data_IF_691112839253
#
_entry.id   IF_691112839253
#
_cell.length_a   1.000
_cell.length_b   1.000
_cell.length_c   1.000
_cell.angle_alpha   90.00
_cell.angle_beta   90.00
_cell.angle_gamma   90.00
#
_symmetry.space_group_name_H-M   'P 1'
#
loop_
_entity.id
_entity.type
_entity.pdbx_description
1 polymer ?
#
# COMPACT_ATOMS: atom_id res chain seq x y z
N UNK A 1 -40.06 -2.58 -15.50
CA UNK A 1 -39.17 -2.81 -15.76
C UNK A 1 -37.71 -2.38 -15.58
N UNK A 2 -36.75 -1.98 -14.72
CA UNK A 2 -35.85 -1.11 -14.19
C UNK A 2 -34.65 -1.91 -15.16
N UNK A 3 -33.96 -1.53 -15.94
CA UNK A 3 -32.95 -2.14 -16.34
C UNK A 3 -31.68 -2.09 -15.31
N UNK A 4 -31.40 -3.13 -14.64
CA UNK A 4 -30.38 -3.60 -13.41
C UNK A 4 -29.04 -3.54 -14.58
N UNK A 5 -28.52 -1.95 -14.35
CA UNK A 5 -27.11 -1.75 -14.76
C UNK A 5 -26.01 -2.59 -14.28
N UNK A 6 -25.14 -3.52 -14.59
CA UNK A 6 -24.10 -4.21 -14.29
C UNK A 6 -23.12 -3.15 -13.99
N UNK A 7 -22.79 -3.12 -12.70
CA UNK A 7 -21.10 -2.06 -12.56
C UNK A 7 -20.00 -3.06 -13.37
N UNK A 8 -19.75 -1.72 -13.69
CA UNK A 8 -18.39 -2.20 -14.93
C UNK A 8 -17.37 -1.68 -14.35
N UNK A 9 -15.96 -2.28 -14.22
CA UNK A 9 -14.56 -1.45 -14.01
C UNK A 9 -14.17 -0.48 -14.81
N UNK A 10 -13.61 0.43 -14.66
CA UNK A 10 -13.19 1.75 -15.60
C UNK A 10 -12.94 1.67 -16.83
N UNK A 11 -11.53 0.51 -16.93
CA UNK A 11 -10.91 0.63 -17.64
C UNK A 11 -11.17 -0.63 -17.98
N UNK A 12 -11.31 -1.55 -17.89
CA UNK A 12 -11.32 -2.97 -18.58
C UNK A 12 -13.02 -3.57 -19.24
N UNK A 13 -13.91 -2.03 -18.61
CA UNK A 13 -15.17 -2.65 -18.35
C UNK A 13 -16.03 -4.03 -18.70
N UNK A 14 -15.27 -4.87 -17.60
CA UNK A 14 -15.70 -5.97 -16.80
C UNK A 14 -16.32 -5.88 -15.58
N UNK A 15 -17.68 -7.44 -15.75
CA UNK A 15 -18.32 -7.37 -14.51
C UNK A 15 -17.89 -8.09 -13.69
N UNK A 16 -16.78 -8.99 -13.68
CA UNK A 16 -16.03 -9.91 -12.65
C UNK A 16 -14.98 -9.87 -12.61
N UNK A 17 -13.82 -10.42 -11.48
CA UNK A 17 -12.83 -10.19 -11.38
C UNK A 17 -11.66 -11.25 -12.43
N UNK A 18 -12.32 -12.38 -12.40
CA UNK A 18 -11.77 -13.31 -13.69
C UNK A 18 -11.64 -12.31 -15.02
N UNK A 19 -12.15 -11.71 -15.52
CA UNK A 19 -12.34 -10.71 -16.85
C UNK A 19 -11.97 -9.78 -16.72
N UNK A 20 -11.62 -9.24 -15.38
CA UNK A 20 -11.01 -7.90 -15.43
C UNK A 20 -9.43 -8.58 -15.74
N UNK A 21 -8.78 -9.53 -15.15
CA UNK A 21 -7.48 -10.28 -14.80
C UNK A 21 -7.30 -10.73 -16.49
N UNK A 22 -8.05 -11.37 -16.99
CA UNK A 22 -8.08 -12.16 -18.76
C UNK A 22 -7.82 -10.37 -19.42
N UNK A 23 -8.37 -9.26 -19.06
CA UNK A 23 -7.91 -8.14 -19.70
C UNK A 23 -6.65 -7.96 -19.65
N UNK A 24 -6.10 -8.21 -18.55
CA UNK A 24 -5.11 -7.09 -18.38
C UNK A 24 -3.29 -8.49 -18.34
N UNK A 25 -3.76 -9.79 -18.76
CA UNK A 25 -3.44 -10.84 -19.49
C UNK A 25 -3.01 -10.37 -20.75
N UNK A 26 -3.18 -9.40 -21.65
CA UNK A 26 -3.01 -8.86 -22.49
C UNK A 26 -2.55 -7.60 -23.08
N UNK A 27 -2.96 -6.83 -22.23
CA UNK A 27 -2.70 -5.49 -21.89
C UNK A 27 -1.92 -4.50 -21.03
N UNK A 28 -1.49 -3.52 -21.58
CA UNK A 28 -0.11 -3.20 -20.45
C UNK A 28 -0.93 -1.97 -19.97
N UNK A 29 -0.35 -1.88 -18.72
CA UNK A 29 -1.07 -1.01 -18.05
C UNK A 29 -0.62 0.45 -18.53
N UNK A 30 0.34 0.78 -19.22
CA UNK A 30 1.25 2.10 -19.92
C UNK A 30 -0.17 2.43 -20.82
N UNK A 31 -0.35 1.68 -21.98
CA UNK A 31 -1.48 1.73 -22.88
C UNK A 31 -2.58 2.72 -22.12
N UNK A 32 -2.95 2.36 -21.15
CA UNK A 32 -3.98 3.68 -20.25
C UNK A 32 -3.83 4.61 -19.73
N UNK A 33 -2.34 4.84 -19.19
CA UNK A 33 -2.01 6.33 -19.23
C UNK A 33 -2.49 7.68 -19.44
N UNK A 34 -3.05 8.47 -18.54
CA UNK A 34 -3.06 9.60 -19.11
C UNK A 34 -1.74 10.51 -19.21
N UNK A 35 -1.63 10.70 -20.82
CA UNK A 35 -0.50 11.42 -20.72
C UNK A 35 -0.37 13.02 -20.46
N UNK A 36 -1.44 13.40 -19.89
CA UNK A 36 -2.16 14.53 -19.55
C UNK A 36 -1.86 14.62 -17.71
N UNK A 37 -1.54 13.61 -17.25
CA UNK A 37 -1.81 13.23 -16.07
C UNK A 37 -0.02 13.79 -15.53
N UNK A 38 -0.06 14.51 -14.55
CA UNK A 38 1.27 14.71 -13.71
C UNK A 38 1.73 13.71 -13.37
N UNK A 39 2.84 13.63 -13.79
CA UNK A 39 4.16 12.64 -13.15
C UNK A 39 3.70 12.68 -11.80
N UNK A 40 3.51 11.50 -10.68
CA UNK A 40 4.09 11.81 -9.34
C UNK A 40 5.48 11.46 -8.83
N UNK A 41 6.24 12.37 -8.88
CA UNK A 41 7.41 12.48 -8.30
C UNK A 41 7.55 12.38 -7.03
N UNK A 42 8.10 11.39 -6.27
CA UNK A 42 8.22 10.90 -4.77
C UNK A 42 9.58 10.69 -4.66
N UNK A 43 10.32 11.83 -4.04
CA UNK A 43 11.74 11.95 -3.23
C UNK A 43 11.64 10.77 -1.70
N UNK A 44 12.42 9.33 -1.96
CA UNK A 44 12.11 8.73 -0.49
C UNK A 44 13.44 9.40 0.45
N UNK A 45 13.66 10.39 1.07
CA UNK A 45 14.39 10.99 2.04
C UNK A 45 15.26 10.22 2.83
N UNK A 46 14.68 8.82 3.27
CA UNK A 46 15.10 7.81 3.82
C UNK A 46 14.42 6.14 4.29
N UNK A 47 15.25 5.87 4.13
CA UNK A 47 14.98 4.33 3.65
C UNK A 47 15.61 3.58 4.45
N UNK A 48 15.08 2.42 5.57
CA UNK A 48 15.86 1.51 6.16
C UNK A 48 15.27 -0.35 5.86
N UNK A 49 16.27 -0.84 4.86
CA UNK A 49 15.38 -2.18 4.50
C UNK A 49 14.99 -2.91 6.26
N UNK A 50 14.25 -3.16 6.32
CA UNK A 50 13.52 -4.26 7.03
C UNK A 50 13.36 -5.89 6.72
N UNK A 51 13.56 -7.00 7.31
CA UNK A 51 12.90 -8.17 6.80
C UNK A 51 11.53 -8.62 6.70
N UNK A 52 11.11 -9.25 5.43
CA UNK A 52 9.82 -9.32 5.23
C UNK A 52 8.99 -9.66 6.27
N UNK A 53 9.47 -10.88 6.72
CA UNK A 53 8.58 -11.90 8.16
C UNK A 53 8.52 -11.02 9.40
N UNK A 54 9.38 -9.77 9.50
CA UNK A 54 9.06 -8.66 10.39
C UNK A 54 8.22 -7.51 10.35
N UNK A 55 8.44 -7.11 9.20
CA UNK A 55 7.48 -6.16 8.22
C UNK A 55 5.53 -6.83 8.40
N UNK A 56 5.77 -8.25 8.25
CA UNK A 56 4.17 -8.82 8.21
C UNK A 56 4.06 -8.94 9.33
N UNK A 57 4.90 -9.04 10.71
CA UNK A 57 4.54 -9.48 11.96
C UNK A 57 4.19 -7.40 12.36
N UNK A 58 4.90 -6.37 12.22
CA UNK A 58 4.74 -5.14 12.35
C UNK A 58 3.41 -4.68 11.88
N UNK A 59 2.97 -4.96 10.54
CA UNK A 59 1.28 -4.66 10.21
C UNK A 59 0.54 -5.30 10.78
N UNK A 60 0.36 -6.51 11.05
CA UNK A 60 -0.55 -7.38 12.05
C UNK A 60 -0.83 -5.94 13.21
N UNK A 61 0.27 -5.75 14.09
CA UNK A 61 0.53 -5.37 14.87
C UNK A 61 0.12 -3.77 14.92
N UNK A 62 0.18 -3.13 13.86
CA UNK A 62 -0.60 -2.15 13.59
C UNK A 62 -1.78 -1.99 13.53
N UNK A 63 -2.18 -2.95 12.38
CA UNK A 63 -3.55 -3.07 12.04
C UNK A 63 -4.46 -3.49 13.26
N UNK A 64 -3.85 -4.12 14.11
CA UNK A 64 -4.42 -4.52 15.79
C UNK A 64 -4.66 -3.31 16.40
N UNK A 65 -4.01 -1.95 16.68
CA UNK A 65 -4.04 -1.13 17.26
C UNK A 65 -4.98 0.13 16.10
N UNK A 66 -5.01 -0.19 15.58
CA UNK A 66 -6.01 0.64 14.18
C UNK A 66 -4.55 2.04 13.29
N UNK A 67 -3.21 1.71 13.82
CA UNK A 67 -2.65 2.93 12.72
C UNK A 67 -1.86 2.68 11.98
N UNK A 68 -1.52 2.99 11.14
CA UNK A 68 -0.49 2.73 10.18
C UNK A 68 0.96 2.10 10.70
N UNK A 69 1.72 1.37 10.09
CA UNK A 69 2.42 0.83 9.82
C UNK A 69 4.23 1.65 10.13
N UNK A 70 4.23 2.19 9.44
CA UNK A 70 4.93 3.82 9.30
C UNK A 70 4.78 4.60 11.03
N UNK A 71 3.61 4.39 11.51
CA UNK A 71 2.83 5.35 12.89
C UNK A 71 3.91 4.31 13.92
N UNK A 72 3.66 2.83 14.12
CA UNK A 72 3.91 2.43 15.00
C UNK A 72 5.30 2.08 14.70
N UNK A 73 6.01 1.77 13.93
CA UNK A 73 7.74 1.54 13.89
C UNK A 73 8.22 3.00 14.48
N UNK A 74 8.02 3.74 13.69
CA UNK A 74 8.57 5.20 14.96
C UNK A 74 8.20 5.63 16.01
N UNK A 75 7.12 5.35 16.56
CA UNK A 75 6.64 5.22 18.07
C UNK A 75 7.77 4.21 18.60
N UNK A 76 8.40 2.76 18.45
CA UNK A 76 8.84 1.79 18.81
C UNK A 76 10.45 2.44 18.57
N UNK A 77 10.40 2.97 17.72
CA UNK A 77 11.94 3.53 17.47
C UNK A 77 12.36 4.44 18.57
N UNK A 78 11.28 5.77 18.46
CA UNK A 78 11.42 6.52 19.50
C UNK A 78 11.33 5.91 21.01
N UNK A 79 10.82 5.01 21.70
CA UNK A 79 10.74 4.79 22.67
C UNK A 79 12.22 3.66 23.06
N UNK A 80 12.50 2.96 22.12
CA UNK A 80 13.84 2.17 22.02
C UNK A 80 14.72 3.24 22.42
N UNK A 81 15.32 4.03 21.91
CA UNK A 81 15.60 4.96 21.65
C UNK A 81 15.99 6.03 23.29
N UNK A 82 14.68 6.38 23.58
CA UNK A 82 14.56 6.59 25.23
C UNK A 82 15.35 5.65 26.17
N UNK A 83 14.55 4.43 25.87
CA UNK A 83 15.06 3.13 26.88
C UNK A 83 16.83 3.21 26.59
N UNK A 84 17.49 3.59 26.07
CA UNK A 84 19.01 3.47 26.21
C UNK A 84 19.62 4.86 26.33
N UNK A 85 18.71 5.97 26.55
CA UNK A 85 19.37 7.01 26.94
C UNK A 85 19.00 7.21 28.31
N UNK A 86 18.58 6.28 29.08
CA UNK A 86 18.46 5.93 30.61
C UNK A 86 19.88 5.47 31.24
N UNK A 87 20.83 6.12 31.90
CA UNK A 87 21.91 5.87 32.41
C UNK A 87 21.21 4.47 32.90
N UNK A 88 22.12 3.87 32.56
CA UNK A 88 22.03 2.65 33.89
C UNK A 88 22.85 2.75 35.59
N UNK A 89 22.04 3.15 36.15
CA UNK A 89 22.12 2.95 37.48
C UNK A 89 23.49 1.80 38.53
#
# INVERSE_FOLDING_TARGET
MGANKKKLSSISKADTLEKIGAFWDTHDFTEHDDPAAPDVQFKVTCAVPVDADLLAQLENQAQRRGVRVETLVNLWLQQMLARQALPTA
#
